data_IF_040180983967
#
_entry.id   IF_040180983967
#
_cell.length_a   1.000
_cell.length_b   1.000
_cell.length_c   1.000
_cell.angle_alpha   90.00
_cell.angle_beta   90.00
_cell.angle_gamma   90.00
#
_symmetry.space_group_name_H-M   'P 1'
#
loop_
_entity.id
_entity.type
_entity.pdbx_description
1 polymer ?
#
# COMPACT_ATOMS: atom_id res chain seq x y z
N UNK A 1 6.30 0.01 45.48
CA UNK A 1 4.82 0.01 45.08
C UNK A 1 4.82 0.84 43.42
N UNK A 2 5.67 1.76 43.01
CA UNK A 2 5.90 2.33 41.80
C UNK A 2 6.30 1.13 40.40
N UNK A 3 6.91 0.32 41.08
CA UNK A 3 7.46 -1.24 39.93
C UNK A 3 6.88 -1.92 39.68
N UNK A 4 6.06 -2.19 40.63
CA UNK A 4 5.03 -3.36 40.75
C UNK A 4 3.97 -2.83 39.88
N UNK A 5 3.11 -1.79 39.61
CA UNK A 5 2.51 -1.22 38.88
C UNK A 5 2.97 -1.09 37.26
N UNK A 6 3.86 -0.56 37.26
CA UNK A 6 4.72 -0.37 35.97
C UNK A 6 4.95 -1.55 35.52
N UNK A 7 5.26 -2.89 35.68
CA UNK A 7 5.22 -4.01 35.54
C UNK A 7 3.75 -5.08 34.82
N UNK A 8 2.89 -4.36 35.86
CA UNK A 8 1.52 -5.31 35.56
C UNK A 8 0.85 -4.51 34.37
N UNK A 9 1.38 -3.55 34.16
CA UNK A 9 0.86 -2.40 33.10
C UNK A 9 1.39 -2.70 31.57
N UNK A 10 2.66 -2.93 31.62
CA UNK A 10 3.29 -3.94 30.81
C UNK A 10 3.02 -5.11 30.36
N UNK A 11 2.98 -5.78 31.34
CA UNK A 11 2.68 -7.24 31.09
C UNK A 11 1.42 -7.68 29.87
N UNK A 12 0.21 -5.84 30.77
CA UNK A 12 -0.90 -6.13 29.77
C UNK A 12 -1.19 -5.25 28.60
N UNK A 13 0.03 -4.61 28.32
CA UNK A 13 -0.39 -3.51 26.97
C UNK A 13 0.60 -4.52 25.83
N UNK A 14 1.26 -5.17 26.37
CA UNK A 14 1.82 -6.62 25.10
C UNK A 14 0.90 -7.08 24.13
N UNK A 15 -0.11 -7.73 24.94
CA UNK A 15 -1.18 -8.74 24.13
C UNK A 15 -2.45 -7.61 23.55
N UNK A 16 -2.64 -6.47 24.23
CA UNK A 16 -3.33 -5.50 23.40
C UNK A 16 -3.25 -4.66 22.33
N UNK A 17 -1.72 -4.09 22.37
CA UNK A 17 -0.89 -3.78 20.82
C UNK A 17 -0.66 -5.34 20.13
N UNK A 18 -0.37 -6.71 20.53
CA UNK A 18 -0.92 -7.76 19.68
C UNK A 18 -1.98 -7.63 18.46
N UNK A 19 -3.48 -7.54 19.23
CA UNK A 19 -4.20 -7.74 19.06
C UNK A 19 -4.83 -6.74 18.05
N UNK A 20 -4.47 -5.55 18.49
CA UNK A 20 -4.84 -4.27 17.27
C UNK A 20 -3.80 -4.82 15.78
N UNK A 21 -2.72 -5.44 16.18
CA UNK A 21 -1.88 -4.94 14.75
C UNK A 21 -2.29 -6.37 13.85
N UNK A 22 -2.99 -7.29 14.59
CA UNK A 22 -3.57 -8.38 14.09
C UNK A 22 -4.80 -8.15 13.12
N UNK A 23 -5.27 -7.25 14.02
CA UNK A 23 -7.16 -6.62 13.35
C UNK A 23 -6.53 -5.81 12.07
N UNK A 24 -5.23 -5.22 12.33
CA UNK A 24 -5.16 -4.02 11.10
C UNK A 24 -4.41 -5.08 9.79
N UNK A 25 -3.98 -5.91 10.15
CA UNK A 25 -3.43 -6.87 9.07
C UNK A 25 -4.30 -7.49 8.22
N UNK A 26 -5.29 -8.39 9.40
CA UNK A 26 -6.33 -8.90 8.54
C UNK A 26 -6.95 -7.84 7.56
N UNK A 27 -7.40 -6.55 7.93
CA UNK A 27 -8.63 -5.70 7.47
C UNK A 27 -7.48 -5.66 6.07
N UNK A 28 -6.25 -5.77 6.34
CA UNK A 28 -5.58 -4.99 4.96
C UNK A 28 -5.26 -5.97 3.98
N UNK A 29 -5.02 -7.72 4.40
CA UNK A 29 -5.20 -8.61 3.49
C UNK A 29 -6.81 -8.66 2.98
N UNK A 30 -7.66 -8.48 3.59
CA UNK A 30 -9.23 -8.71 3.43
C UNK A 30 -9.42 -7.34 1.96
N UNK A 31 -8.85 -6.08 2.31
CA UNK A 31 -8.94 -5.46 0.95
C UNK A 31 -8.17 -5.22 0.09
N UNK A 32 -7.14 -6.04 0.40
CA UNK A 32 -6.57 -6.35 -1.05
C UNK A 32 -6.89 -7.61 -1.84
N UNK A 33 -7.25 -8.73 -1.21
CA UNK A 33 -7.95 -9.71 -1.54
C UNK A 33 -9.06 -9.57 -2.32
N UNK A 34 -10.62 -8.98 -1.91
CA UNK A 34 -11.22 -7.58 -2.51
C UNK A 34 -11.14 -7.23 -3.82
N UNK A 35 -9.91 -6.31 -3.98
CA UNK A 35 -9.77 -5.66 -4.92
C UNK A 35 -9.25 -7.14 -6.02
N UNK A 36 -8.21 -7.66 -5.42
CA UNK A 36 -7.81 -8.49 -6.44
C UNK A 36 -9.20 -9.31 -6.96
N UNK A 37 -9.27 -9.54 -6.45
CA UNK A 37 -10.91 -10.93 -6.90
C UNK A 37 -11.51 -9.90 -7.96
N UNK A 38 -12.13 -8.55 -7.33
CA UNK A 38 -12.47 -7.66 -8.36
C UNK A 38 -12.00 -7.44 -9.89
N UNK A 39 -10.71 -7.30 -9.82
CA UNK A 39 -9.76 -6.70 -11.11
C UNK A 39 -9.31 -8.10 -11.60
N UNK A 40 -9.03 -9.18 -10.90
CA UNK A 40 -8.21 -10.73 -11.77
C UNK A 40 -9.61 -10.95 -12.61
N UNK A 41 -10.94 -11.52 -11.51
CA UNK A 41 -12.06 -11.93 -12.46
C UNK A 41 -12.33 -11.67 -14.17
N UNK A 42 -12.50 -10.13 -14.22
CA UNK A 42 -12.69 -9.63 -15.45
C UNK A 42 -11.97 -9.90 -16.11
N UNK A 43 -10.29 -9.95 -15.96
CA UNK A 43 -9.56 -9.73 -16.46
C UNK A 43 -9.27 -10.94 -17.42
N UNK A 44 -9.93 -12.43 -16.26
CA UNK A 44 -9.78 -13.24 -17.09
C UNK A 44 -10.51 -13.71 -17.97
N UNK A 45 -11.79 -13.31 -17.40
CA UNK A 45 -13.24 -13.53 -18.60
C UNK A 45 -12.43 -12.92 -19.37
N UNK A 46 -12.24 -11.48 -19.94
CA UNK A 46 -12.04 -10.72 -21.26
C UNK A 46 -10.88 -11.60 -22.04
N UNK A 47 -9.82 -11.94 -21.66
CA UNK A 47 -8.74 -12.53 -22.01
C UNK A 47 -9.22 -14.12 -22.44
N UNK A 48 -10.43 -14.81 -21.96
CA UNK A 48 -10.71 -15.92 -22.43
C UNK A 48 -10.88 -15.89 -23.76
N UNK A 49 -11.94 -14.89 -23.94
CA UNK A 49 -13.02 -14.32 -24.69
C UNK A 49 -12.07 -13.49 -25.68
N UNK A 50 -11.20 -12.86 -25.75
CA UNK A 50 -10.40 -12.35 -26.56
C UNK A 50 -9.70 -13.55 -27.58
N UNK A 51 -8.83 -14.71 -27.18
CA UNK A 51 -8.78 -15.80 -27.33
C UNK A 51 -10.07 -16.78 -28.47
N UNK A 52 -11.03 -16.43 -28.08
CA UNK A 52 -12.21 -17.54 -28.57
C UNK A 52 -12.56 -16.23 -30.03
N UNK A 53 -12.79 -15.15 -29.30
CA UNK A 53 -12.72 -14.40 -30.57
C UNK A 53 -11.96 -13.77 -31.74
N UNK A 54 -10.10 -14.52 -31.22
CA UNK A 54 -9.93 -14.33 -32.50
C UNK A 54 -10.00 -15.13 -33.51
N UNK A 55 -10.64 -15.96 -33.43
CA UNK A 55 -10.96 -17.09 -34.58
C UNK A 55 -12.56 -16.93 -35.70
N UNK A 56 -12.92 -15.79 -34.83
CA UNK A 56 -14.61 -15.64 -35.09
C UNK A 56 -14.63 -14.27 -36.54
N UNK A 57 -15.43 -14.62 -37.41
CA UNK A 57 -15.28 -13.72 -38.47
C UNK A 57 -16.10 -12.12 -38.43
N UNK A 58 -16.68 -11.66 -37.05
CA UNK A 58 -17.57 -10.71 -36.94
C UNK A 58 -16.46 -9.84 -36.49
N UNK A 59 -16.66 -8.17 -37.28
CA UNK A 59 -15.34 -7.70 -36.87
C UNK A 59 -16.01 -6.76 -35.87
N UNK A 60 -17.42 -6.48 -35.57
CA UNK A 60 -18.05 -5.53 -34.59
C UNK A 60 -18.19 -6.19 -33.15
N UNK A 61 -17.94 -7.49 -33.06
CA UNK A 61 -17.77 -8.21 -32.28
C UNK A 61 -16.66 -8.39 -31.94
N UNK A 62 -15.33 -8.62 -32.24
CA UNK A 62 -14.33 -8.47 -31.75
C UNK A 62 -13.48 -6.99 -31.40
N UNK A 63 -14.38 -5.80 -31.86
CA UNK A 63 -13.82 -4.63 -31.72
C UNK A 63 -14.73 -4.00 -30.37
N UNK A 64 -15.79 -5.06 -29.88
CA UNK A 64 -16.12 -4.54 -28.10
C UNK A 64 -15.18 -5.54 -27.89
N UNK A 65 -14.87 -6.97 -27.81
CA UNK A 65 -13.96 -7.63 -26.83
C UNK A 65 -12.26 -7.14 -26.75
N UNK A 66 -12.19 -5.92 -27.67
CA UNK A 66 -10.78 -5.26 -27.71
C UNK A 66 -10.61 -4.07 -26.84
N UNK A 67 -11.88 -3.56 -27.08
CA UNK A 67 -12.22 -2.42 -26.07
C UNK A 67 -12.43 -2.98 -24.69
N UNK A 68 -13.00 -4.50 -24.41
CA UNK A 68 -13.18 -4.65 -22.87
C UNK A 68 -11.99 -4.65 -22.19
N UNK A 69 -11.08 -5.82 -22.73
CA UNK A 69 -9.67 -6.07 -22.83
C UNK A 69 -8.57 -5.07 -22.49
N UNK A 70 -8.71 -4.08 -23.14
CA UNK A 70 -8.09 -2.91 -22.55
C UNK A 70 -8.36 -2.03 -21.75
N UNK A 71 -9.92 -1.68 -21.17
CA UNK A 71 -10.30 -1.39 -20.12
C UNK A 71 -9.86 -2.29 -19.08
N UNK A 72 -10.24 -3.51 -19.32
CA UNK A 72 -9.15 -4.49 -17.90
C UNK A 72 -8.18 -4.66 -17.82
N UNK A 73 -7.09 -4.45 -18.59
CA UNK A 73 -5.96 -4.48 -18.57
C UNK A 73 -5.71 -3.21 -17.67
N UNK A 74 -6.03 -1.95 -18.16
CA UNK A 74 -5.66 -0.60 -17.44
C UNK A 74 -6.20 -0.79 -15.81
N UNK A 75 -7.41 -1.45 -15.83
CA UNK A 75 -7.64 -1.75 -14.59
C UNK A 75 -6.49 -2.29 -13.27
N UNK A 76 -6.12 -3.38 -14.20
CA UNK A 76 -5.35 -4.44 -13.93
C UNK A 76 -4.13 -3.85 -13.56
N UNK A 77 -3.44 -3.24 -14.04
CA UNK A 77 -1.93 -2.41 -13.80
C UNK A 77 -2.73 -1.12 -12.63
N UNK A 78 -3.71 -0.89 -12.65
CA UNK A 78 -3.84 -0.19 -11.52
C UNK A 78 -4.12 -0.32 -10.38
N UNK A 79 -4.51 -1.84 -10.61
CA UNK A 79 -4.57 -2.70 -9.10
C UNK A 79 -3.67 -3.23 -8.16
N UNK A 80 -1.94 -3.22 -8.96
CA UNK A 80 -0.40 -3.08 -9.03
C UNK A 80 -0.72 -1.98 -7.74
N UNK A 81 -0.96 -0.64 -7.92
CA UNK A 81 -0.35 0.34 -7.29
C UNK A 81 -1.22 0.12 -5.87
N UNK A 82 -2.54 -0.48 -5.78
CA UNK A 82 -3.93 -0.76 -4.58
C UNK A 82 -2.88 -0.89 -3.22
N UNK A 83 -1.78 -1.90 -3.15
CA UNK A 83 -1.45 -2.34 -1.99
C UNK A 83 -0.86 -1.18 -1.35
N UNK A 84 -0.18 -0.23 -2.40
CA UNK A 84 0.84 1.60 -1.78
C UNK A 84 -0.65 1.98 -1.00
N UNK A 85 -1.53 2.23 -2.00
CA UNK A 85 -2.74 3.17 -0.72
C UNK A 85 -3.14 2.49 -0.08
N UNK A 86 -3.25 1.21 -0.02
CA UNK A 86 -3.93 0.30 0.75
C UNK A 86 -3.10 0.62 2.50
N UNK A 87 -1.80 0.14 2.02
CA UNK A 87 -1.06 0.55 3.42
C UNK A 87 -1.10 2.22 4.35
N UNK A 88 -0.99 3.40 3.02
CA UNK A 88 -1.04 4.30 3.30
C UNK A 88 -2.53 4.65 4.37
N UNK A 89 -3.59 4.28 3.96
CA UNK A 89 -4.95 4.33 4.37
C UNK A 89 -5.02 3.53 5.36
N UNK A 90 -4.76 2.62 5.58
CA UNK A 90 -4.97 1.64 7.05
C UNK A 90 -4.15 1.30 7.59
N UNK A 91 -2.88 1.47 7.75
CA UNK A 91 -1.81 1.66 8.21
C UNK A 91 -1.41 2.83 9.23
N UNK A 92 -1.90 3.20 10.29
CA UNK A 92 -1.37 3.99 11.07
C UNK A 92 0.06 3.71 11.76
N UNK A 93 0.67 2.67 12.27
CA UNK A 93 1.81 2.69 12.26
C UNK A 93 3.08 3.38 11.15
N UNK A 94 2.25 2.46 10.14
CA UNK A 94 2.92 3.29 8.34
C UNK A 94 3.45 4.54 8.25
N UNK A 95 1.74 5.62 8.78
CA UNK A 95 1.69 7.13 8.74
C UNK A 95 2.75 7.14 9.92
N UNK A 96 2.62 6.93 10.73
CA UNK A 96 3.57 7.63 12.29
C UNK A 96 5.25 7.15 11.59
N UNK A 97 5.59 6.51 11.04
CA UNK A 97 7.05 6.02 10.53
C UNK A 97 7.09 6.80 9.31
N UNK A 98 6.30 6.84 8.72
CA UNK A 98 6.62 8.38 7.58
C UNK A 98 6.79 9.70 8.03
N UNK A 99 6.24 10.15 9.28
CA UNK A 99 5.98 10.99 9.59
C UNK A 99 7.44 11.47 10.42
N UNK A 100 7.43 10.33 11.75
CA UNK A 100 9.25 9.99 11.71
C UNK A 100 10.40 10.45 11.04
N UNK A 101 10.21 9.10 9.88
CA UNK A 101 11.34 9.89 8.40
C UNK A 101 11.61 10.95 8.07
N UNK A 102 10.19 11.47 7.93
CA UNK A 102 10.34 13.10 7.13
C UNK A 102 10.94 13.45 8.15
N UNK A 103 10.67 14.08 9.48
CA UNK A 103 11.27 14.58 10.08
C UNK A 103 12.25 14.47 10.89
N UNK A 104 13.09 13.21 10.52
CA UNK A 104 14.33 13.23 10.53
C UNK A 104 15.17 13.29 9.83
N UNK A 105 14.82 13.38 8.71
CA UNK A 105 15.75 13.90 7.26
C UNK A 105 15.64 15.32 7.07
N UNK A 106 14.57 16.29 7.80
CA UNK A 106 14.66 17.65 7.97
C UNK A 106 15.84 17.81 8.97
N UNK A 107 15.59 17.77 10.04
CA UNK A 107 16.82 17.71 11.14
C UNK A 107 18.04 17.39 10.40
N UNK A 108 18.58 15.92 10.04
CA UNK A 108 19.76 15.54 9.14
C UNK A 108 20.04 17.17 8.52
N UNK A 109 19.19 17.74 7.58
CA UNK A 109 19.24 18.67 6.24
C UNK A 109 19.77 20.21 7.03
N UNK A 110 19.08 20.07 8.15
CA UNK A 110 19.62 21.34 9.39
C UNK A 110 20.72 21.37 9.40
N UNK A 111 20.97 20.20 10.09
CA UNK A 111 22.68 20.35 11.41
C UNK A 111 23.64 20.07 9.82
N UNK A 112 23.53 19.92 8.42
CA UNK A 112 24.23 19.94 7.66
C UNK A 112 24.61 21.21 6.94
N UNK A 113 23.71 22.17 7.03
CA UNK A 113 23.11 23.68 6.64
C UNK A 113 24.40 24.35 7.73
N UNK A 114 23.74 24.01 8.92
CA UNK A 114 24.78 24.40 10.11
C UNK A 114 26.46 24.15 9.88
N UNK A 115 26.38 22.97 9.57
CA UNK A 115 28.03 22.23 9.49
C UNK A 115 28.93 22.83 8.99
N UNK A 116 28.00 23.01 7.42
CA UNK A 116 28.42 23.92 6.72
C UNK A 116 28.82 25.30 6.67
N UNK A 117 27.98 26.11 7.01
CA UNK A 117 28.49 27.43 7.44
C UNK A 117 29.17 27.47 8.60
N UNK A 118 29.82 26.62 9.70
CA UNK A 118 30.62 26.99 10.82
C UNK A 118 32.27 26.40 10.04
N UNK A 119 31.72 26.15 9.00
CA UNK A 119 33.26 25.58 8.41
C UNK A 119 33.88 27.03 7.72
N UNK A 120 32.74 27.87 6.95
CA UNK A 120 33.14 28.92 6.35
C UNK A 120 33.38 30.11 7.01
N UNK A 121 33.18 30.42 8.10
CA UNK A 121 33.40 31.40 9.28
C UNK A 121 35.00 31.25 9.90
N UNK A 122 35.80 29.95 9.71
CA UNK A 122 36.92 29.44 9.88
C UNK A 122 37.96 29.57 9.32
N UNK A 123 37.92 30.23 7.94
CA UNK A 123 38.79 30.72 7.03
C UNK A 123 39.22 31.94 6.87
#
# INVERSE_FOLDING_TARGET
>A
MAYYNARHLTHRTVPLIRHELDKQLTIMVLVQVLINFCTVLPFGITYMFSKITATSSDPVFQAKVSLASSITLNFSILSYASPFYTYICVSQRFRQQLKYASFTQNIIAFISKICIQNKYLHL
#
